data_IF_103788938093
#
_entry.id   IF_103788938093
#
_cell.length_a   1.000
_cell.length_b   1.000
_cell.length_c   1.000
_cell.angle_alpha   90.00
_cell.angle_beta   90.00
_cell.angle_gamma   90.00
#
_symmetry.space_group_name_H-M   'P 1'
#
loop_
_entity.id
_entity.type
_entity.pdbx_description
1 polymer ?
#
# COMPACT_ATOMS: atom_id res chain seq x y z
N UNK A 1 28.75 -20.08 30.76
CA UNK A 1 27.42 -21.27 29.89
C UNK A 1 26.85 -19.80 28.96
N UNK A 2 26.80 -18.94 28.33
CA UNK A 2 25.89 -18.54 27.57
C UNK A 2 25.11 -18.93 26.50
N UNK A 3 23.85 -18.54 26.63
CA UNK A 3 22.70 -19.09 25.48
C UNK A 3 23.16 -18.45 24.56
N UNK A 4 23.68 -18.72 23.60
CA UNK A 4 23.58 -17.81 21.92
C UNK A 4 22.30 -18.37 21.61
N UNK A 5 21.31 -17.25 21.30
CA UNK A 5 19.93 -17.15 21.40
C UNK A 5 20.24 -17.40 19.43
N UNK A 6 19.98 -18.82 19.14
CA UNK A 6 19.58 -18.55 17.57
C UNK A 6 18.96 -17.69 16.99
N UNK A 7 19.44 -16.77 15.89
CA UNK A 7 18.19 -16.60 15.29
C UNK A 7 16.84 -17.10 14.90
N UNK A 8 15.96 -16.83 15.52
CA UNK A 8 14.80 -17.44 15.47
C UNK A 8 14.23 -17.89 14.03
N UNK A 9 14.80 -19.24 13.69
CA UNK A 9 14.08 -19.37 11.91
C UNK A 9 12.66 -19.04 12.03
N UNK A 10 12.05 -18.21 10.75
CA UNK A 10 11.21 -17.77 10.65
C UNK A 10 10.25 -18.98 10.56
N UNK A 11 9.26 -19.77 11.14
CA UNK A 11 8.47 -20.60 11.21
C UNK A 11 7.93 -20.99 9.61
N UNK A 12 8.28 -22.15 9.09
CA UNK A 12 7.89 -22.47 7.75
C UNK A 12 6.45 -22.16 7.48
N UNK A 13 6.38 -21.40 6.54
CA UNK A 13 4.85 -20.93 5.67
C UNK A 13 4.49 -20.00 6.41
N UNK A 14 5.19 -18.73 7.11
CA UNK A 14 4.78 -17.41 7.69
C UNK A 14 4.18 -16.57 6.13
N UNK A 15 5.29 -16.80 5.58
CA UNK A 15 4.93 -16.05 3.63
C UNK A 15 3.13 -16.27 3.34
N UNK A 16 2.90 -17.81 3.14
CA UNK A 16 1.91 -18.04 2.81
C UNK A 16 0.69 -17.41 3.87
N UNK A 17 1.10 -17.62 4.97
CA UNK A 17 -0.17 -16.97 5.87
C UNK A 17 -0.28 -15.69 5.30
N UNK A 18 0.77 -14.96 5.46
CA UNK A 18 0.70 -13.30 5.41
C UNK A 18 -0.07 -13.19 3.88
N UNK A 19 0.32 -14.05 3.00
CA UNK A 19 -0.24 -13.78 1.57
C UNK A 19 -1.82 -14.06 1.58
N UNK A 20 -2.11 -15.30 1.94
CA UNK A 20 -3.69 -15.80 2.67
C UNK A 20 -4.48 -14.70 3.27
N UNK A 21 -3.78 -14.22 4.68
CA UNK A 21 -4.80 -13.42 5.44
C UNK A 21 -4.79 -12.10 4.42
N UNK A 22 -3.62 -11.50 4.14
CA UNK A 22 -3.92 -10.43 3.03
C UNK A 22 -4.96 -9.89 2.07
N UNK A 23 -5.06 -11.35 1.48
CA UNK A 23 -5.65 -11.05 0.13
C UNK A 23 -7.29 -11.76 0.48
N UNK A 24 -7.44 -12.57 1.73
CA UNK A 24 -8.51 -12.62 2.36
C UNK A 24 -9.50 -11.81 3.02
N UNK A 25 -8.79 -10.98 3.70
CA UNK A 25 -9.23 -9.81 4.27
C UNK A 25 -10.03 -8.48 3.08
N UNK A 26 -8.97 -8.71 2.28
CA UNK A 26 -9.20 -7.00 1.10
C UNK A 26 -10.36 -7.61 0.15
N UNK A 27 -10.48 -9.25 -0.32
CA UNK A 27 -10.84 -9.37 -1.37
C UNK A 27 -11.98 -9.90 -0.53
N UNK A 28 -12.56 -10.11 0.45
CA UNK A 28 -13.81 -10.45 1.23
C UNK A 28 -14.42 -9.11 1.31
N UNK A 29 -13.77 -7.86 1.16
CA UNK A 29 -14.07 -6.57 1.73
C UNK A 29 -14.82 -6.10 0.31
N UNK A 30 -13.71 -5.72 -0.33
CA UNK A 30 -14.37 -5.72 -2.00
C UNK A 30 -15.23 -6.30 -2.57
N UNK A 31 -15.71 -7.59 -2.48
CA UNK A 31 -16.91 -8.94 -3.09
C UNK A 31 -17.69 -7.79 -3.21
N UNK A 32 -18.27 -7.36 -2.29
CA UNK A 32 -19.71 -6.91 -2.55
C UNK A 32 -19.90 -5.78 -2.94
N UNK A 33 -18.50 -4.77 -3.33
CA UNK A 33 -18.09 -3.59 -3.99
C UNK A 33 -18.39 -3.84 -5.93
N UNK A 34 -17.16 -5.23 -6.47
CA UNK A 34 -17.84 -6.01 -6.97
C UNK A 34 -18.57 -6.31 -7.21
N UNK A 35 -19.62 -6.51 -6.61
CA UNK A 35 -20.89 -7.60 -6.81
C UNK A 35 -21.79 -6.18 -7.33
N UNK A 36 -21.93 -5.40 -6.44
CA UNK A 36 -22.58 -4.29 -6.85
C UNK A 36 -21.98 -3.00 -8.18
N UNK A 37 -20.85 -3.09 -8.36
CA UNK A 37 -20.46 -2.50 -9.65
C UNK A 37 -20.68 -3.11 -10.89
N UNK A 38 -21.36 -4.16 -10.38
CA UNK A 38 -21.70 -5.26 -11.89
C UNK A 38 -23.42 -5.64 -12.01
N UNK A 39 -23.89 -5.01 -11.16
CA UNK A 39 -25.49 -4.88 -10.88
C UNK A 39 -26.06 -3.76 -11.05
N UNK A 40 -25.01 -2.65 -10.57
CA UNK A 40 -25.60 -1.36 -10.48
C UNK A 40 -24.71 -0.24 -10.70
N UNK A 41 -24.75 1.11 -10.59
CA UNK A 41 -23.45 1.95 -10.62
C UNK A 41 -23.81 2.35 -9.53
N UNK A 42 -22.12 2.63 -9.30
CA UNK A 42 -21.09 3.34 -8.36
C UNK A 42 -21.34 4.60 -8.42
N UNK A 43 -21.78 5.20 -7.55
CA UNK A 43 -22.06 6.71 -7.72
C UNK A 43 -21.04 7.38 -7.11
N UNK A 44 -20.34 6.63 -6.03
CA UNK A 44 -19.14 6.97 -5.24
C UNK A 44 -18.60 6.08 -5.15
N UNK A 45 -17.05 5.92 -4.25
CA UNK A 45 -16.46 4.82 -3.52
C UNK A 45 -16.82 4.60 -2.50
N UNK A 46 -17.19 3.40 -1.86
CA UNK A 46 -17.62 3.22 -0.47
C UNK A 46 -16.41 2.99 0.30
N UNK A 47 -16.37 3.57 1.42
CA UNK A 47 -15.66 3.77 2.24
C UNK A 47 -14.77 2.19 2.45
N UNK A 48 -15.40 0.96 2.90
CA UNK A 48 -15.35 -0.38 2.53
C UNK A 48 -13.85 -0.22 1.52
N UNK A 49 -14.48 0.51 0.40
CA UNK A 49 -12.83 -0.06 -0.61
C UNK A 49 -11.57 0.69 0.20
N UNK A 50 -11.33 1.83 1.06
CA UNK A 50 -10.39 2.56 1.82
C UNK A 50 -10.15 1.25 3.04
N UNK A 51 -11.45 0.81 3.72
CA UNK A 51 -11.05 -0.17 5.11
C UNK A 51 -10.23 -1.42 4.50
N UNK A 52 -10.83 -1.87 3.28
CA UNK A 52 -9.79 -3.00 2.38
C UNK A 52 -8.41 -3.25 2.61
N UNK A 53 -7.65 -1.36 2.38
CA UNK A 53 -6.29 -1.31 2.66
C UNK A 53 -5.80 -1.45 3.28
N UNK A 54 -6.27 -2.38 4.79
CA UNK A 54 -5.74 -2.65 6.17
C UNK A 54 -5.84 -4.33 5.65
N UNK A 55 -5.87 -5.18 4.56
CA UNK A 55 -5.26 -6.17 4.46
C UNK A 55 -4.43 -7.28 4.42
N UNK A 56 -3.09 -5.92 3.84
CA UNK A 56 -1.89 -6.58 3.94
C UNK A 56 -1.38 -6.17 5.78
N UNK A 57 -2.04 -5.35 6.56
CA UNK A 57 -1.82 -5.00 7.45
C UNK A 57 -2.17 -6.05 8.57
N UNK A 58 -3.19 -6.59 8.55
CA UNK A 58 -3.99 -7.74 9.03
C UNK A 58 -2.76 -9.18 8.55
N UNK A 59 -2.49 -9.52 7.43
CA UNK A 59 -1.82 -10.04 6.96
C UNK A 59 -0.36 -10.43 7.55
N UNK A 60 0.58 -9.38 8.01
CA UNK A 60 1.79 -8.59 8.85
C UNK A 60 1.50 -9.39 10.30
N UNK A 61 0.23 -9.14 10.75
CA UNK A 61 -0.30 -9.43 12.14
C UNK A 61 0.07 -10.89 12.81
N UNK A 62 -1.10 -11.44 11.15
CA UNK A 62 -1.13 -12.61 11.26
C UNK A 62 0.24 -13.67 10.95
N UNK A 63 1.23 -12.69 10.24
CA UNK A 63 2.19 -13.89 9.85
C UNK A 63 3.46 -13.51 11.01
N UNK A 64 3.23 -12.86 11.67
CA UNK A 64 4.15 -12.25 12.89
C UNK A 64 4.13 -12.72 13.97
N UNK A 65 2.40 -12.91 14.25
CA UNK A 65 1.83 -13.88 15.83
C UNK A 65 2.09 -15.17 15.12
N UNK A 66 2.48 -15.35 13.73
CA UNK A 66 3.34 -17.28 13.59
C UNK A 66 4.40 -17.17 13.90
N UNK A 67 5.17 -16.37 13.75
CA UNK A 67 6.65 -17.00 13.56
C UNK A 67 6.73 -16.78 15.07
N UNK A 68 6.17 -15.83 15.67
CA UNK A 68 7.33 -15.21 17.07
C UNK A 68 6.01 -14.76 17.89
N UNK A 69 4.45 -14.82 17.87
CA UNK A 69 3.72 -14.79 18.92
C UNK A 69 3.19 -13.49 19.01
N UNK A 70 3.14 -13.13 20.25
CA UNK A 70 2.52 -11.55 20.54
C UNK A 70 4.02 -10.81 20.48
N UNK A 71 5.33 -11.22 20.87
CA UNK A 71 6.63 -10.94 20.96
C UNK A 71 7.02 -10.73 19.20
N UNK A 72 6.57 -11.56 18.76
CA UNK A 72 7.00 -11.21 17.47
C UNK A 72 6.00 -10.05 16.62
N UNK A 73 4.24 -9.79 16.83
CA UNK A 73 3.85 -8.52 16.87
C UNK A 73 4.73 -7.36 17.41
N UNK A 74 4.59 -7.49 18.56
CA UNK A 74 5.68 -5.82 18.60
C UNK A 74 6.82 -5.56 18.10
N UNK A 75 7.76 -6.46 17.70
CA UNK A 75 8.93 -6.50 17.41
C UNK A 75 8.47 -6.10 15.91
N UNK A 76 7.33 -6.23 14.88
CA UNK A 76 7.61 -5.85 13.97
C UNK A 76 6.89 -4.44 14.08
N UNK A 77 5.97 -4.00 15.02
CA UNK A 77 5.12 -2.85 15.01
C UNK A 77 6.21 -2.01 15.58
N UNK A 78 6.87 -2.57 16.41
CA UNK A 78 7.73 -1.34 16.77
C UNK A 78 9.21 -0.80 15.64
N UNK A 79 9.36 -1.92 14.67
CA UNK A 79 10.43 -1.70 13.63
C UNK A 79 9.39 -0.78 12.73
N UNK A 80 8.51 -1.41 12.22
CA UNK A 80 7.57 -0.74 11.02
C UNK A 80 7.10 0.69 11.33
N UNK A 81 6.50 1.23 12.42
CA UNK A 81 6.30 2.25 13.13
C UNK A 81 7.42 3.31 13.51
N UNK A 82 8.91 2.80 13.64
CA UNK A 82 9.36 4.03 14.31
C UNK A 82 9.80 5.02 13.45
N UNK A 83 9.78 5.86 13.95
CA UNK A 83 10.08 7.34 13.39
C UNK A 83 11.47 7.79 13.61
N UNK A 84 12.47 6.88 13.84
CA UNK A 84 13.64 7.36 14.03
C UNK A 84 15.05 7.57 13.54
N UNK A 85 14.42 8.33 12.11
CA UNK A 85 14.98 8.19 10.94
C UNK A 85 16.42 9.52 10.92
N UNK A 86 17.43 9.47 10.03
CA UNK A 86 17.94 10.43 10.18
C UNK A 86 17.70 11.64 9.23
N UNK A 87 17.45 12.67 9.71
CA UNK A 87 16.77 14.10 8.70
C UNK A 87 16.56 13.74 7.24
N UNK A 88 18.20 13.36 6.62
CA UNK A 88 17.89 13.51 5.16
C UNK A 88 16.79 12.42 4.85
N UNK A 89 16.60 11.55 5.83
CA UNK A 89 15.36 10.80 5.60
C UNK A 89 13.97 11.25 5.52
N UNK A 90 13.90 12.11 6.10
CA UNK A 90 12.45 12.89 5.94
C UNK A 90 12.33 13.73 5.14
N UNK A 91 13.51 14.51 4.75
CA UNK A 91 13.63 15.32 3.33
C UNK A 91 13.67 14.51 2.09
N UNK A 92 13.78 13.33 2.27
CA UNK A 92 13.63 12.62 0.54
C UNK A 92 11.45 11.88 1.01
N UNK A 93 11.42 11.54 1.65
CA UNK A 93 10.28 11.38 2.17
C UNK A 93 8.99 12.20 1.84
N UNK A 94 9.22 13.20 2.44
CA UNK A 94 8.47 14.48 2.03
C UNK A 94 8.79 15.37 0.48
N UNK A 95 10.09 15.56 0.20
CA UNK A 95 10.62 16.12 -0.88
C UNK A 95 10.10 15.19 -1.90
N UNK A 96 10.32 13.91 -2.20
CA UNK A 96 10.12 13.31 -3.31
C UNK A 96 8.52 13.49 -3.76
N UNK A 97 7.72 13.38 -2.98
CA UNK A 97 6.31 13.68 -3.39
C UNK A 97 5.89 14.99 -3.77
N UNK A 98 6.64 15.79 -2.74
CA UNK A 98 6.21 17.98 -3.29
C UNK A 98 6.98 17.76 -4.77
N UNK A 99 7.98 17.27 -5.07
CA UNK A 99 9.10 17.22 -6.07
C UNK A 99 8.31 16.53 -7.40
N UNK A 100 7.44 14.95 -7.28
CA UNK A 100 6.71 14.88 -8.14
C UNK A 100 5.61 15.71 -8.28
N UNK A 101 4.61 15.96 -7.51
CA UNK A 101 3.50 17.14 -7.83
C UNK A 101 3.73 18.23 -8.32
N UNK A 102 5.02 18.92 -8.10
CA UNK A 102 5.29 20.11 -8.81
C UNK A 102 5.76 19.26 -10.12
N UNK A 103 6.38 18.57 -10.53
CA UNK A 103 6.48 18.28 -12.07
C UNK A 103 5.12 17.74 -12.52
N UNK A 104 4.05 17.01 -12.17
CA UNK A 104 3.21 17.06 -12.71
C UNK A 104 2.21 18.18 -13.05
N UNK A 105 2.21 18.95 -11.95
CA UNK A 105 1.38 20.65 -12.39
C UNK A 105 1.78 21.37 -13.77
N UNK A 106 3.54 20.95 -13.49
CA UNK A 106 4.12 21.88 -14.83
C UNK A 106 3.97 20.83 -16.10
N UNK A 107 4.16 19.73 -15.85
CA UNK A 107 3.74 18.61 -17.36
C UNK A 107 2.21 18.76 -17.58
N UNK A 108 1.38 19.22 -16.92
CA UNK A 108 0.09 19.10 -16.91
C UNK A 108 -0.07 20.46 -17.60
N UNK A 109 0.03 21.31 -17.20
CA UNK A 109 -0.11 22.50 -17.67
C UNK A 109 0.42 23.02 -19.22
N UNK A 110 1.85 22.57 -19.49
CA UNK A 110 2.35 21.80 -20.48
C UNK A 110 1.55 21.37 -21.97
N UNK A 111 0.99 20.18 -21.33
CA UNK A 111 0.52 19.23 -22.03
C UNK A 111 -1.18 19.84 -22.47
N UNK A 112 -2.01 20.67 -21.24
CA UNK A 112 -3.17 21.04 -21.53
C UNK A 112 -3.19 22.65 -21.95
N UNK A 113 -2.06 23.11 -22.46
CA UNK A 113 -2.05 24.52 -22.49
C UNK A 113 -2.38 25.70 -21.23
N UNK A 114 -2.83 25.02 -20.04
CA UNK A 114 -2.99 26.06 -18.64
C UNK A 114 -3.07 25.74 -17.74
N UNK A 115 -2.65 26.33 -16.61
CA UNK A 115 -2.24 26.40 -15.49
C UNK A 115 -3.29 25.26 -15.00
N UNK A 116 -2.98 24.18 -14.02
CA UNK A 116 -4.20 23.64 -13.63
C UNK A 116 -4.37 24.95 -12.23
N UNK A 117 -5.93 24.62 -12.25
CA UNK A 117 -6.90 25.42 -11.05
C UNK A 117 -6.22 25.02 -9.38
N UNK A 118 -5.41 25.43 -8.74
CA UNK A 118 -4.75 25.18 -7.52
C UNK A 118 -5.94 25.59 -6.28
N UNK A 119 -7.13 25.98 -6.63
CA UNK A 119 -8.38 25.20 -5.72
C UNK A 119 -8.90 24.22 -5.73
N UNK A 120 -8.81 23.71 -7.00
CA UNK A 120 -9.06 22.34 -6.53
C UNK A 120 -7.88 21.08 -6.15
N UNK A 121 -6.55 21.88 -5.46
CA UNK A 121 -5.71 20.99 -5.17
C UNK A 121 -6.46 19.70 -3.99
N UNK A 122 -6.20 18.40 -4.15
CA UNK A 122 -6.67 17.62 -2.92
C UNK A 122 -7.81 17.33 -3.21
N UNK A 123 -8.33 18.10 -4.38
CA UNK A 123 -9.95 17.31 -5.09
C UNK A 123 -9.60 16.18 -5.78
N UNK A 124 -10.81 14.87 -5.36
CA UNK A 124 -10.60 13.18 -5.91
C UNK A 124 -11.83 12.94 -5.93
N UNK A 125 -12.42 12.30 -7.10
CA UNK A 125 -13.87 11.80 -7.42
C UNK A 125 -13.68 10.68 -6.20
N UNK A 126 -12.95 10.00 -6.12
CA UNK A 126 -13.41 8.98 -4.95
C UNK A 126 -13.62 9.69 -3.35
N UNK A 127 -13.53 11.02 -2.96
CA UNK A 127 -13.75 11.36 -1.48
C UNK A 127 -14.35 12.95 -2.11
N UNK A 128 -15.57 13.04 -2.62
CA UNK A 128 -15.89 14.16 -2.91
C UNK A 128 -16.34 14.89 -2.06
N UNK A 129 -16.20 16.29 -2.02
CA UNK A 129 -16.87 17.66 -0.64
C UNK A 129 -15.63 17.65 0.41
N UNK A 130 -14.59 16.32 0.30
CA UNK A 130 -13.70 16.56 1.30
C UNK A 130 -13.04 17.79 1.27
N UNK A 131 -12.60 18.28 2.65
CA UNK A 131 -11.18 19.16 2.07
C UNK A 131 -9.95 18.56 2.15
N UNK A 132 -8.71 19.19 1.36
CA UNK A 132 -7.43 18.26 0.94
C UNK A 132 -6.61 17.43 2.16
N UNK A 133 -6.80 17.98 3.11
CA UNK A 133 -6.23 17.63 4.25
C UNK A 133 -6.71 16.15 5.49
N UNK A 134 -7.96 16.41 4.97
CA UNK A 134 -8.76 15.38 5.33
C UNK A 134 -8.43 14.13 4.39
N UNK A 135 -8.65 14.48 2.93
CA UNK A 135 -7.90 13.71 1.58
C UNK A 135 -6.57 12.69 2.18
N UNK A 136 -6.25 13.77 2.25
CA UNK A 136 -4.61 13.26 2.67
C UNK A 136 -4.54 12.24 3.92
N UNK A 137 -5.34 13.06 4.79
CA UNK A 137 -5.14 12.16 6.17
C UNK A 137 -5.90 10.32 6.25
N UNK A 138 -7.11 10.24 5.23
CA UNK A 138 -7.12 9.13 4.81
C UNK A 138 -6.60 8.28 4.34
N UNK A 139 -5.92 9.05 3.00
CA UNK A 139 -4.67 8.19 2.03
C UNK A 139 -3.69 7.62 2.39
N UNK A 140 -2.97 8.20 3.32
CA UNK A 140 -1.81 8.38 4.37
C UNK A 140 -2.23 7.16 5.39
N UNK A 141 -3.70 7.09 6.14
CA UNK A 141 -3.51 5.69 7.48
C UNK A 141 -4.49 4.20 6.24
N UNK A 142 -5.11 4.82 5.26
CA UNK A 142 -5.37 3.79 4.47
C UNK A 142 -4.12 2.94 3.10
N UNK A 143 -3.72 3.58 2.39
CA UNK A 143 -2.84 3.48 1.75
C UNK A 143 -1.40 3.22 2.40
N UNK A 144 -0.75 4.72 2.86
CA UNK A 144 0.63 5.12 3.44
C UNK A 144 0.91 3.88 4.85
N UNK A 145 -0.26 3.89 5.73
CA UNK A 145 -0.12 2.86 6.98
C UNK A 145 -0.59 1.20 6.77
N UNK A 146 -1.78 1.36 6.27
CA UNK A 146 -2.85 0.28 6.04
C UNK A 146 -2.01 -1.02 4.94
N UNK A 147 -1.85 -0.53 3.60
CA UNK A 147 -0.96 -1.35 3.17
C UNK A 147 0.83 -1.32 3.23
N UNK A 148 1.59 -0.52 3.27
CA UNK A 148 2.99 -0.28 3.70
C UNK A 148 3.24 -1.21 4.89
N UNK A 149 2.20 -1.02 5.82
CA UNK A 149 3.04 -1.74 7.40
C UNK A 149 2.54 -3.45 6.82
N UNK A 150 1.99 -4.21 6.08
CA UNK A 150 2.04 -5.33 5.31
C UNK A 150 3.26 -5.33 4.09
N UNK A 151 3.53 -4.77 2.98
CA UNK A 151 4.58 -5.17 1.97
C UNK A 151 5.95 -4.37 2.21
N UNK A 152 5.83 -3.37 2.90
CA UNK A 152 7.49 -3.32 3.25
C UNK A 152 7.36 -3.23 4.75
N UNK A 153 6.80 -2.90 5.48
CA UNK A 153 6.48 -3.23 7.27
C UNK A 153 7.00 -5.23 7.20
N UNK A 154 6.59 -6.05 6.71
CA UNK A 154 6.80 -7.24 6.95
C UNK A 154 7.24 -7.95 5.62
N UNK A 155 6.60 -8.03 4.21
CA UNK A 155 6.88 -8.95 3.42
C UNK A 155 8.30 -9.02 2.73
N UNK A 156 8.65 -7.58 2.52
CA UNK A 156 9.78 -7.05 2.19
C UNK A 156 10.97 -7.26 2.91
N UNK A 157 11.20 -7.45 4.07
CA UNK A 157 12.27 -7.94 5.20
C UNK A 157 12.17 -9.05 5.20
N UNK A 158 11.07 -9.94 5.34
CA UNK A 158 11.08 -11.35 5.51
C UNK A 158 11.97 -12.18 4.08
N UNK A 159 11.45 -11.67 2.92
CA UNK A 159 11.86 -11.99 1.74
C UNK A 159 13.55 -11.53 1.53
N UNK A 160 13.97 -10.83 1.67
CA UNK A 160 15.07 -10.02 2.16
C UNK A 160 16.43 -10.53 3.12
N UNK A 161 15.58 -11.32 3.86
CA UNK A 161 16.40 -12.48 4.49
C UNK A 161 17.04 -13.88 3.76
N UNK A 162 16.68 -13.71 2.65
CA UNK A 162 16.84 -15.23 1.52
C UNK A 162 17.24 -15.02 0.42
N UNK A 163 16.80 -13.71 -0.19
CA UNK A 163 17.39 -13.23 -1.65
C UNK A 163 17.89 -11.26 -1.39
N UNK A 164 18.32 -11.41 -2.64
CA UNK A 164 18.66 -9.88 -2.76
C UNK A 164 17.26 -8.72 -2.56
N UNK A 165 17.68 -7.87 -1.70
CA UNK A 165 16.78 -6.66 -2.25
C UNK A 165 15.87 -6.55 -3.39
N UNK A 166 16.58 -6.48 -4.30
CA UNK A 166 15.91 -6.14 -5.62
C UNK A 166 15.51 -7.64 -6.06
N UNK A 167 15.36 -8.29 -5.77
CA UNK A 167 14.47 -9.60 -6.05
C UNK A 167 13.50 -10.42 -5.07
N UNK A 168 13.90 -9.55 -3.44
CA UNK A 168 12.64 -9.36 -2.79
C UNK A 168 11.38 -8.47 -3.42
N UNK A 169 11.79 -7.34 -3.84
CA UNK A 169 11.06 -6.08 -3.45
C UNK A 169 10.41 -6.31 -5.23
N UNK A 170 10.70 -7.11 -6.40
CA UNK A 170 10.47 -7.29 -7.78
C UNK A 170 9.26 -8.82 -7.34
N UNK A 171 9.46 -9.62 -6.23
CA UNK A 171 8.43 -10.68 -5.78
C UNK A 171 7.39 -9.95 -4.99
N UNK A 172 7.91 -8.84 -4.55
CA UNK A 172 6.38 -7.97 -3.57
C UNK A 172 5.91 -7.12 -4.76
N UNK A 173 5.98 -6.52 -5.58
CA UNK A 173 5.54 -5.78 -6.40
C UNK A 173 4.55 -6.73 -7.35
N UNK A 174 4.68 -8.32 -7.50
CA UNK A 174 4.14 -9.26 -8.03
C UNK A 174 3.11 -9.50 -6.95
N UNK A 175 3.41 -9.80 -6.42
CA UNK A 175 2.65 -10.23 -5.00
C UNK A 175 1.28 -9.02 -4.73
N UNK A 176 1.75 -7.92 -4.87
CA UNK A 176 0.83 -6.62 -4.51
C UNK A 176 0.33 -6.23 -5.84
N UNK A 177 0.79 -6.45 -7.49
CA UNK A 177 0.32 -6.41 -8.30
C UNK A 177 -1.11 -7.55 -8.23
N UNK A 178 -1.06 -9.14 -8.06
CA UNK A 178 -1.77 -9.79 -7.62
C UNK A 178 -3.43 -9.54 -7.09
N UNK A 179 -2.56 -9.16 -5.41
CA UNK A 179 -3.45 -8.35 -4.83
C UNK A 179 -4.56 -7.15 -5.28
N UNK A 180 -4.20 -6.63 -6.41
CA UNK A 180 -5.24 -5.59 -6.78
C UNK A 180 -5.88 -5.86 -7.55
N UNK A 181 -6.05 -7.57 -7.81
CA UNK A 181 -7.33 -7.29 -9.31
C UNK A 181 -8.50 -7.88 -8.92
N UNK A 182 -9.30 -8.01 -7.77
CA UNK A 182 -10.84 -7.28 -8.08
C UNK A 182 -10.97 -5.98 -8.06
N UNK A 183 -9.79 -4.73 -8.24
CA UNK A 183 -10.12 -3.09 -8.34
C UNK A 183 -10.14 -3.11 -9.60
N UNK A 184 -9.54 -3.84 -10.52
CA UNK A 184 -9.40 -3.49 -11.39
C UNK A 184 -10.64 -4.14 -12.54
N UNK A 185 -11.94 -4.52 -11.70
CA UNK A 185 -13.39 -4.69 -12.20
C UNK A 185 -13.81 -3.99 -11.75
N UNK A 186 -14.04 -2.99 -10.67
CA UNK A 186 -15.08 -1.76 -9.76
C UNK A 186 -13.99 -0.96 -10.28
N UNK A 187 -13.21 0.10 -10.10
CA UNK A 187 -12.59 1.00 -9.80
C UNK A 187 -12.57 1.80 -11.45
N UNK A 188 -13.20 2.90 -11.44
CA UNK A 188 -13.09 3.52 -12.85
C UNK A 188 -11.29 3.94 -13.17
N UNK A 189 -10.35 4.70 -11.97
CA UNK A 189 -8.75 4.71 -12.02
C UNK A 189 -8.24 3.66 -12.45
N UNK A 190 -8.46 2.48 -11.92
CA UNK A 190 -7.59 0.95 -12.65
C UNK A 190 -7.95 0.78 -13.85
N UNK A 191 -9.43 0.92 -14.09
CA UNK A 191 -10.23 0.23 -15.76
C UNK A 191 -9.54 1.19 -16.48
N UNK A 192 -9.50 2.65 -16.33
CA UNK A 192 -8.81 4.05 -17.52
C UNK A 192 -7.58 4.23 -17.16
N UNK A 193 -6.76 3.58 -16.65
CA UNK A 193 -5.39 3.58 -16.64
C UNK A 193 -4.49 3.53 -17.92
N UNK A 194 -5.23 2.81 -18.91
CA UNK A 194 -4.19 2.82 -20.06
C UNK A 194 -3.32 2.39 -20.28
N UNK A 195 -2.16 2.82 -21.28
CA UNK A 195 -0.85 2.45 -20.72
C UNK A 195 -0.22 3.28 -19.38
N UNK A 196 -0.80 3.81 -18.34
CA UNK A 196 -0.24 4.26 -17.32
C UNK A 196 -0.12 3.02 -16.43
N UNK A 197 -0.75 1.80 -16.63
CA UNK A 197 -0.48 0.47 -16.25
C UNK A 197 0.74 0.06 -15.90
N UNK A 198 1.51 0.58 -16.78
CA UNK A 198 3.09 0.47 -17.35
C UNK A 198 3.70 0.74 -15.69
N UNK A 199 3.32 2.41 -15.83
CA UNK A 199 3.96 3.02 -14.47
C UNK A 199 3.49 2.71 -13.29
N UNK A 200 2.11 2.76 -12.68
CA UNK A 200 1.73 2.04 -12.05
C UNK A 200 2.60 1.00 -11.64
N UNK A 201 2.75 -0.40 -12.21
CA UNK A 201 3.45 -1.41 -11.85
C UNK A 201 4.87 -1.63 -11.56
N UNK A 202 5.06 0.02 -12.05
CA UNK A 202 7.14 -0.23 -11.79
C UNK A 202 6.97 0.42 -11.04
N UNK A 203 5.93 1.77 -10.11
CA UNK A 203 6.10 2.16 -8.72
C UNK A 203 5.68 1.40 -7.85
N UNK A 204 5.25 0.35 -7.91
CA UNK A 204 5.22 -0.77 -6.57
C UNK A 204 6.56 -1.70 -6.37
N UNK A 205 7.88 -1.67 -7.28
CA UNK A 205 8.53 -2.15 -7.79
C UNK A 205 10.19 -1.53 -6.47
N UNK A 206 9.43 0.03 -5.99
CA UNK A 206 10.33 0.54 -4.91
C UNK A 206 10.02 1.57 -4.13
#
# INVERSE_FOLDING_TARGET
>A
MSHGETPAESRRGAVVVFVIVSFAVTWLIWLPILITARTDALDSMPWTFFLASAGPACGAIAAAMWEGGMHGVRQWARRTFSVNFRPIWWLVAIGMPVAYGVIAYVVSAIVTGGWPDLHRFGATEKLPELAWPIVLAVWILTFGVGEEAGWRGWLLPTLSRRMSVFWAAALVAVVWIAWHLPAFYFNPTYMEMGAGIVGWMLALFC
#
